data_IF_382513490266
#
_entry.id   IF_382513490266
#
_cell.length_a   1.000
_cell.length_b   1.000
_cell.length_c   1.000
_cell.angle_alpha   90.00
_cell.angle_beta   90.00
_cell.angle_gamma   90.00
#
_symmetry.space_group_name_H-M   'P 1'
#
loop_
_entity.id
_entity.type
_entity.pdbx_description
1 polymer ?
#
# COMPACT_ATOMS: atom_id res chain seq x y z
N UNK A 1 10.10 -18.38 26.68
CA UNK A 1 10.43 -17.91 27.68
C UNK A 1 8.90 -17.25 28.52
N UNK A 2 7.75 -18.31 28.36
CA UNK A 2 6.22 -17.98 28.88
C UNK A 2 5.55 -18.70 29.50
N UNK A 3 6.86 -19.52 30.49
CA UNK A 3 5.87 -20.95 31.34
C UNK A 3 5.70 -20.47 32.70
N UNK A 4 6.14 -19.21 33.22
CA UNK A 4 6.49 -18.80 34.95
C UNK A 4 5.37 -18.07 35.05
N UNK A 5 4.24 -17.87 35.17
CA UNK A 5 3.68 -17.40 35.76
C UNK A 5 2.25 -18.06 36.39
N UNK A 6 2.28 -19.31 36.60
CA UNK A 6 0.79 -19.73 37.55
C UNK A 6 1.46 -21.78 38.09
N UNK A 7 2.58 -21.81 38.25
CA UNK A 7 3.16 -23.12 38.80
C UNK A 7 2.33 -24.34 38.86
N UNK A 8 1.69 -24.58 37.56
CA UNK A 8 0.99 -25.68 36.77
C UNK A 8 2.33 -25.65 35.26
N UNK A 9 2.73 -27.23 35.04
CA UNK A 9 3.03 -27.80 34.14
C UNK A 9 1.98 -27.71 33.23
N UNK A 10 1.79 -26.79 31.99
CA UNK A 10 0.93 -26.91 30.71
C UNK A 10 1.74 -27.83 29.98
N UNK A 11 1.05 -29.54 30.35
CA UNK A 11 1.31 -30.20 29.34
C UNK A 11 0.48 -29.56 27.77
N UNK A 12 1.56 -29.29 26.81
CA UNK A 12 1.59 -28.73 25.05
C UNK A 12 1.39 -29.69 24.71
N UNK A 13 0.36 -30.81 24.55
CA UNK A 13 0.58 -31.97 23.56
C UNK A 13 1.85 -31.91 22.47
N UNK A 14 2.17 -32.39 21.85
CA UNK A 14 3.43 -32.46 21.18
C UNK A 14 2.10 -32.67 19.39
N UNK A 15 1.36 -31.66 19.12
CA UNK A 15 0.76 -31.25 17.99
C UNK A 15 1.44 -31.57 16.74
N UNK A 16 1.56 -31.91 16.06
CA UNK A 16 2.05 -31.88 14.64
C UNK A 16 1.18 -30.70 13.91
N UNK A 17 2.19 -30.25 12.99
CA UNK A 17 1.43 -28.96 11.85
C UNK A 17 0.46 -29.37 11.68
N UNK A 18 0.69 -30.91 10.75
CA UNK A 18 -0.44 -31.36 10.49
C UNK A 18 -1.82 -31.37 10.87
N UNK A 19 -1.79 -31.76 12.23
CA UNK A 19 -2.90 -32.34 13.37
C UNK A 19 -3.38 -30.92 13.22
N UNK A 20 -2.53 -29.40 13.15
CA UNK A 20 -3.05 -28.38 13.25
C UNK A 20 -3.97 -27.82 11.92
N UNK A 21 -3.46 -28.26 10.95
CA UNK A 21 -3.77 -27.73 9.49
C UNK A 21 -5.27 -28.58 9.52
N UNK A 22 -5.22 -29.85 9.59
CA UNK A 22 -6.51 -30.66 9.61
C UNK A 22 -8.03 -29.75 10.65
N UNK A 23 -7.41 -29.55 12.08
CA UNK A 23 -8.35 -28.92 12.94
C UNK A 23 -8.54 -27.48 12.44
N UNK A 24 -7.75 -26.71 11.90
CA UNK A 24 -7.56 -24.83 11.18
C UNK A 24 -8.98 -25.44 10.12
N UNK A 25 -8.58 -25.79 9.19
CA UNK A 25 -8.87 -26.30 7.68
C UNK A 25 -10.54 -26.10 7.96
N UNK A 26 -11.85 -26.73 8.60
CA UNK A 26 -13.05 -26.24 8.51
C UNK A 26 -13.37 -24.75 9.28
N UNK A 27 -12.16 -24.15 10.14
CA UNK A 27 -12.48 -23.10 10.56
C UNK A 27 -12.31 -21.96 9.41
N UNK A 28 -11.15 -22.27 8.77
CA UNK A 28 -10.89 -21.56 7.66
C UNK A 28 -12.12 -21.24 6.45
N UNK A 29 -12.45 -22.48 6.17
CA UNK A 29 -13.58 -22.72 5.34
C UNK A 29 -15.02 -22.47 5.34
N UNK A 30 -15.19 -21.87 7.22
CA UNK A 30 -16.27 -21.35 7.67
C UNK A 30 -16.12 -20.10 7.49
N UNK A 31 -15.15 -19.56 7.64
CA UNK A 31 -14.60 -17.90 7.39
C UNK A 31 -14.58 -17.42 5.99
N UNK A 32 -14.29 -18.42 4.97
CA UNK A 32 -14.31 -17.69 3.36
C UNK A 32 -16.16 -18.30 2.97
N UNK A 33 -16.37 -18.98 3.25
CA UNK A 33 -17.91 -18.87 3.34
C UNK A 33 -18.72 -18.39 3.45
N UNK A 34 -18.47 -17.42 5.13
CA UNK A 34 -18.79 -16.50 5.28
C UNK A 34 -18.97 -14.95 4.75
N UNK A 35 -17.76 -14.65 4.23
CA UNK A 35 -16.77 -13.85 4.06
C UNK A 35 -16.62 -12.34 4.84
N UNK A 36 -16.56 -11.35 4.26
CA UNK A 36 -16.91 -10.25 5.15
C UNK A 36 -17.27 -9.04 4.50
N UNK A 37 -18.43 -8.61 4.85
CA UNK A 37 -19.14 -7.42 4.45
C UNK A 37 -18.78 -6.35 4.21
N UNK A 38 -18.96 -5.76 3.10
CA UNK A 38 -18.55 -4.40 2.29
C UNK A 38 -19.60 -3.35 2.66
N UNK A 39 -19.35 -2.11 3.58
CA UNK A 39 -20.26 -0.62 2.75
C UNK A 39 -19.91 -0.56 1.92
N UNK A 40 -20.59 -0.50 0.78
CA UNK A 40 -20.33 -0.21 -0.46
C UNK A 40 -20.00 1.56 -0.45
N UNK A 41 -21.57 1.93 -0.08
CA UNK A 41 -21.29 3.30 0.15
C UNK A 41 -20.47 4.13 0.67
N UNK A 42 -19.60 3.96 1.90
CA UNK A 42 -18.57 4.44 2.52
C UNK A 42 -17.40 4.07 1.78
N UNK A 43 -17.40 3.08 0.76
CA UNK A 43 -16.29 2.91 -0.23
C UNK A 43 -15.93 4.14 -1.12
N UNK A 44 -17.61 4.08 -1.55
CA UNK A 44 -17.33 5.21 -2.33
C UNK A 44 -17.17 6.77 -2.41
N UNK A 45 -17.25 6.58 -1.22
CA UNK A 45 -17.04 8.16 -0.52
C UNK A 45 -16.04 7.91 -0.36
N UNK A 46 -15.03 7.23 0.09
CA UNK A 46 -13.93 7.26 0.37
C UNK A 46 -12.66 7.73 -1.25
N UNK A 47 -13.50 6.94 -1.79
CA UNK A 47 -12.90 6.87 -3.28
C UNK A 47 -12.87 7.75 -3.86
N UNK A 48 -13.90 8.78 -3.53
CA UNK A 48 -14.31 9.95 -3.81
C UNK A 48 -13.58 11.16 -3.98
N UNK A 49 -13.72 11.16 -2.30
CA UNK A 49 -12.41 12.16 -1.33
C UNK A 49 -11.16 11.67 -1.29
N UNK A 50 -10.73 10.64 -1.80
CA UNK A 50 -9.26 10.24 -2.00
C UNK A 50 -8.89 10.51 -3.46
N UNK A 51 -9.93 10.53 -4.64
CA UNK A 51 -9.46 10.94 -5.63
C UNK A 51 -9.55 12.64 -5.98
N UNK A 52 -10.31 13.03 -4.98
CA UNK A 52 -10.10 15.00 -5.28
C UNK A 52 -8.71 15.22 -4.43
N UNK A 53 -8.34 14.53 -3.56
CA UNK A 53 -7.02 14.71 -2.76
C UNK A 53 -6.01 13.99 -3.49
N UNK A 54 -5.56 13.02 -4.77
CA UNK A 54 -4.45 12.75 -5.49
C UNK A 54 -4.71 13.96 -6.53
N UNK A 55 -5.79 14.55 -7.46
CA UNK A 55 -5.70 15.16 -7.74
C UNK A 55 -5.02 16.81 -7.35
N UNK A 56 -5.54 17.21 -6.51
CA UNK A 56 -4.85 18.08 -5.62
C UNK A 56 -3.41 18.36 -5.23
N UNK A 57 -2.66 16.60 -4.98
CA UNK A 57 -1.45 16.17 -4.96
C UNK A 57 -0.52 16.66 -6.42
N UNK A 58 -1.36 16.37 -7.29
CA UNK A 58 -0.98 16.37 -8.79
C UNK A 58 -0.91 17.47 -9.48
N UNK A 59 -1.58 18.45 -8.83
CA UNK A 59 -1.71 20.07 -9.26
C UNK A 59 -0.37 20.48 -8.75
N UNK A 60 -0.39 20.19 -7.41
CA UNK A 60 0.83 20.79 -6.37
C UNK A 60 2.38 20.09 -7.11
N UNK A 61 2.51 18.80 -7.66
CA UNK A 61 3.78 18.53 -7.92
C UNK A 61 4.05 18.99 -9.50
N UNK A 62 3.06 19.19 -10.38
CA UNK A 62 3.09 20.14 -11.72
C UNK A 62 3.62 21.33 -11.63
N UNK A 63 2.77 22.30 -10.50
CA UNK A 63 3.49 23.31 -9.89
C UNK A 63 4.70 23.49 -9.37
N UNK A 64 5.08 22.50 -8.82
CA UNK A 64 6.41 22.61 -8.00
C UNK A 64 7.37 22.30 -8.92
N UNK A 65 6.95 21.65 -10.07
CA UNK A 65 8.03 21.08 -11.33
C UNK A 65 7.96 22.08 -12.73
N UNK A 66 7.49 22.59 -12.39
CA UNK A 66 7.15 23.49 -13.64
C UNK A 66 6.62 23.18 -14.77
N UNK A 67 6.01 21.77 -14.99
CA UNK A 67 5.22 20.99 -16.10
C UNK A 67 4.55 19.96 -15.93
N UNK A 68 3.81 19.51 -16.95
CA UNK A 68 2.92 18.06 -16.41
C UNK A 68 4.03 16.79 -17.06
N UNK A 69 3.82 15.70 -16.59
CA UNK A 69 4.60 14.42 -16.59
C UNK A 69 3.96 13.14 -16.09
N UNK A 70 3.70 12.34 -16.26
CA UNK A 70 3.27 10.49 -15.91
C UNK A 70 3.97 10.77 -14.78
N UNK A 71 3.38 10.77 -13.31
CA UNK A 71 3.40 10.45 -11.98
C UNK A 71 3.81 9.02 -11.88
N UNK A 72 3.44 8.17 -12.89
CA UNK A 72 3.16 6.55 -12.67
C UNK A 72 4.38 5.87 -13.35
N UNK A 73 5.10 6.78 -13.81
CA UNK A 73 6.07 6.81 -14.52
C UNK A 73 7.88 6.66 -13.77
N UNK A 74 8.32 5.11 -13.39
CA UNK A 74 9.39 5.12 -12.51
C UNK A 74 10.44 6.26 -13.60
N UNK A 75 10.53 5.87 -14.62
CA UNK A 75 11.49 6.42 -15.57
C UNK A 75 11.39 8.31 -15.76
N UNK A 76 10.47 8.61 -16.14
CA UNK A 76 9.55 10.23 -16.17
C UNK A 76 10.08 10.73 -14.47
N UNK A 77 9.66 10.22 -13.75
CA UNK A 77 9.49 10.44 -12.13
C UNK A 77 11.05 10.55 -11.37
N UNK A 78 12.43 9.96 -12.17
CA UNK A 78 13.87 9.33 -12.12
C UNK A 78 14.20 11.08 -12.95
N UNK A 79 14.13 11.66 -14.05
CA UNK A 79 14.46 12.10 -15.11
C UNK A 79 13.82 13.64 -14.39
N UNK A 80 12.53 13.78 -13.99
CA UNK A 80 12.20 14.98 -13.44
C UNK A 80 13.10 15.29 -12.25
N UNK A 81 13.21 14.06 -11.01
CA UNK A 81 13.98 14.71 -9.83
C UNK A 81 15.70 14.69 -10.11
N UNK A 82 15.96 14.10 -11.39
CA UNK A 82 17.53 13.91 -10.94
C UNK A 82 18.04 14.44 -12.18
N UNK A 83 17.61 14.73 -13.26
CA UNK A 83 18.09 15.09 -14.59
C UNK A 83 17.35 16.95 -14.26
N UNK A 84 16.23 17.31 -14.12
CA UNK A 84 15.47 18.45 -14.23
C UNK A 84 15.93 19.13 -13.48
N UNK A 85 15.36 18.67 -12.04
CA UNK A 85 15.24 19.40 -11.16
C UNK A 85 17.02 19.16 -9.92
N UNK A 86 17.48 18.51 -10.58
CA UNK A 86 18.90 18.03 -9.96
C UNK A 86 19.14 18.02 -8.70
N UNK A 87 18.36 17.18 -8.46
CA UNK A 87 18.29 16.64 -6.78
C UNK A 87 19.25 15.80 -6.53
N UNK A 88 20.17 15.69 -5.48
CA UNK A 88 21.16 14.80 -4.95
C UNK A 88 21.25 13.47 -5.29
N UNK A 89 21.82 12.36 -5.68
CA UNK A 89 21.89 11.45 -6.05
C UNK A 89 22.64 10.30 -5.13
N UNK A 90 23.47 11.17 -4.12
CA UNK A 90 24.38 9.97 -3.35
C UNK A 90 23.70 9.28 -2.32
N UNK A 91 24.64 7.84 -2.37
CA UNK A 91 23.39 7.30 -1.38
C UNK A 91 21.94 6.86 -1.68
N UNK A 92 21.67 7.15 -3.16
CA UNK A 92 20.48 6.50 -3.35
C UNK A 92 20.84 5.30 -4.60
N UNK A 93 20.02 3.95 -4.19
CA UNK A 93 19.79 2.90 -4.40
C UNK A 93 20.19 2.92 -6.64
N UNK A 94 20.99 1.98 -7.36
CA UNK A 94 20.61 2.25 -8.86
C UNK A 94 20.36 1.10 -9.23
N UNK A 95 19.51 1.26 -10.49
CA UNK A 95 18.39 0.32 -10.86
C UNK A 95 19.20 0.30 -12.36
N UNK A 96 18.92 -0.93 -13.10
CA UNK A 96 19.12 -1.12 -14.30
C UNK A 96 18.83 0.05 -15.38
N UNK A 97 17.46 0.55 -14.97
CA UNK A 97 16.76 2.01 -15.50
C UNK A 97 17.01 3.35 -14.93
N UNK A 98 18.27 3.59 -14.52
CA UNK A 98 18.66 4.94 -13.64
C UNK A 98 18.42 4.72 -11.97
N UNK A 99 18.64 6.01 -11.30
CA UNK A 99 18.47 6.23 -9.95
C UNK A 99 17.05 5.68 -9.88
N UNK A 100 17.12 4.57 -8.38
CA UNK A 100 15.79 4.26 -7.99
C UNK A 100 14.96 5.56 -7.25
N UNK A 101 13.45 5.62 -7.57
CA UNK A 101 12.50 6.91 -7.09
C UNK A 101 11.70 5.80 -6.22
N UNK A 102 12.10 4.33 -5.76
CA UNK A 102 11.37 4.15 -5.04
C UNK A 102 11.08 5.02 -3.45
N UNK A 103 9.93 4.49 -2.86
CA UNK A 103 9.32 5.18 -1.62
C UNK A 103 10.69 5.57 -0.72
N UNK A 104 11.38 4.23 -0.49
CA UNK A 104 12.67 4.05 0.52
C UNK A 104 13.75 4.97 0.40
N UNK A 105 13.67 4.75 -0.60
CA UNK A 105 14.95 5.85 -1.88
C UNK A 105 14.33 7.20 -1.72
N UNK A 106 13.19 7.67 -2.11
CA UNK A 106 12.78 9.12 -2.03
C UNK A 106 12.78 9.99 -1.06
N UNK A 107 12.35 9.05 0.30
CA UNK A 107 12.46 9.25 1.81
C UNK A 107 13.98 9.46 2.44
N UNK A 108 14.74 9.00 2.14
CA UNK A 108 16.21 10.25 2.37
C UNK A 108 16.59 11.40 2.10
N UNK A 109 15.54 11.99 0.58
CA UNK A 109 16.10 12.80 0.31
C UNK A 109 14.56 13.93 0.31
N UNK A 110 13.86 13.42 1.01
CA UNK A 110 12.47 14.36 1.64
C UNK A 110 12.78 15.87 2.33
N UNK A 111 13.65 16.28 2.67
CA UNK A 111 14.12 17.91 3.20
C UNK A 111 14.79 17.96 1.54
N UNK A 112 15.46 17.62 1.18
CA UNK A 112 16.37 18.38 -0.28
C UNK A 112 14.99 19.20 -1.14
N UNK A 113 13.43 18.92 -1.27
CA UNK A 113 12.91 19.65 -1.97
C UNK A 113 11.78 19.13 -1.81
N UNK A 114 10.65 20.10 -2.43
CA UNK A 114 9.05 20.27 -1.76
C UNK A 114 8.53 19.27 -2.38
N UNK A 115 8.96 19.20 -3.56
CA UNK A 115 7.90 18.05 -4.66
C UNK A 115 8.05 16.64 -3.51
N UNK A 116 8.94 16.26 -3.10
CA UNK A 116 9.48 14.96 -2.27
C UNK A 116 8.13 14.44 -1.84
N UNK A 117 7.31 14.88 -0.82
CA UNK A 117 6.96 14.90 0.30
C UNK A 117 5.28 14.67 -0.40
N UNK A 118 4.57 15.54 -1.33
CA UNK A 118 3.40 15.04 -2.26
C UNK A 118 3.84 13.73 -3.13
N UNK A 119 5.07 13.49 -3.42
CA UNK A 119 5.24 12.50 -4.37
C UNK A 119 4.91 11.54 -3.66
N UNK A 120 5.38 11.27 -2.52
CA UNK A 120 5.04 10.17 -1.54
C UNK A 120 4.01 9.62 -1.28
N UNK A 121 2.90 11.03 -0.97
CA UNK A 121 1.52 10.86 -0.64
C UNK A 121 0.77 10.61 -1.94
N UNK A 122 1.21 11.23 -3.05
CA UNK A 122 0.38 10.55 -4.13
C UNK A 122 0.40 9.35 -4.46
N UNK A 123 1.76 8.63 -4.28
CA UNK A 123 1.58 6.89 -4.50
C UNK A 123 0.99 6.13 -3.51
N UNK A 124 1.08 6.96 -2.44
CA UNK A 124 0.63 6.03 -1.50
C UNK A 124 -1.15 6.32 -1.57
N UNK A 125 -1.68 7.16 -1.84
CA UNK A 125 -3.05 6.94 -2.77
C UNK A 125 -3.44 6.72 -3.85
N UNK A 126 -2.61 6.65 -4.56
CA UNK A 126 -2.97 6.22 -5.98
C UNK A 126 -2.85 4.15 -5.77
N UNK A 127 -2.13 3.67 -4.98
CA UNK A 127 -2.11 2.68 -4.33
C UNK A 127 -3.23 2.10 -3.63
N UNK A 128 -3.63 3.02 -2.51
CA UNK A 128 -4.89 2.99 -1.96
C UNK A 128 -6.11 2.58 -2.73
N UNK A 129 -6.47 3.60 -3.59
CA UNK A 129 -7.56 3.78 -4.54
C UNK A 129 -7.71 2.75 -5.33
N UNK A 130 -6.43 2.18 -6.18
CA UNK A 130 -6.20 1.21 -7.21
C UNK A 130 -5.99 -0.17 -6.48
N UNK A 131 -5.75 -0.58 -5.70
CA UNK A 131 -5.68 -1.81 -4.81
C UNK A 131 -7.05 -2.10 -4.14
N UNK A 132 -7.60 -1.21 -3.56
CA UNK A 132 -8.52 -1.79 -2.78
C UNK A 132 -9.90 -1.24 -3.05
N UNK A 133 -9.35 0.40 -3.14
CA UNK A 133 -11.09 1.31 -3.41
C UNK A 133 -11.72 0.62 -4.73
N UNK A 134 -11.30 0.81 -5.32
CA UNK A 134 -11.83 0.58 -7.16
C UNK A 134 -12.30 -1.45 -7.11
N UNK A 135 -11.09 -2.46 -6.93
CA UNK A 135 -11.14 -3.53 -7.17
C UNK A 135 -12.68 -4.22 -6.02
N UNK A 136 -11.99 -3.68 -4.85
CA UNK A 136 -12.98 -4.41 -3.84
C UNK A 136 -14.38 -4.61 -3.57
N UNK A 137 -15.04 -3.14 -4.12
CA UNK A 137 -16.39 -3.40 -4.23
C UNK A 137 -17.18 -3.94 -5.33
N UNK A 138 -16.26 -4.50 -6.55
CA UNK A 138 -16.27 -5.17 -8.10
C UNK A 138 -16.66 -6.56 -7.50
N UNK A 139 -15.42 -6.98 -6.12
CA UNK A 139 -15.58 -8.20 -6.09
C UNK A 139 -16.93 -8.79 -4.95
N UNK A 140 -17.22 -8.40 -4.44
CA UNK A 140 -18.80 -8.23 -3.63
C UNK A 140 -19.68 -9.29 -4.14
N UNK A 141 -20.04 -10.60 -3.48
CA UNK A 141 -21.65 -11.01 -3.57
C UNK A 141 -22.89 -10.43 -3.92
N UNK A 142 -23.95 -10.71 -3.57
CA UNK A 142 -25.24 -9.89 -4.06
C UNK A 142 -25.70 -9.60 -2.54
N UNK A 143 -24.85 -9.92 -1.22
CA UNK A 143 -24.92 -9.53 0.19
C UNK A 143 -24.13 -8.63 0.54
N UNK A 144 -23.20 -8.18 -0.64
CA UNK A 144 -22.22 -6.80 -0.40
C UNK A 144 -21.04 -7.94 0.34
N UNK A 145 -20.84 -9.42 0.39
CA UNK A 145 -19.99 -9.81 0.93
C UNK A 145 -18.35 -9.93 0.09
N UNK A 146 -17.67 -9.99 0.86
CA UNK A 146 -15.88 -10.39 0.05
C UNK A 146 -15.74 -11.52 0.42
N UNK A 147 -15.53 -12.49 -0.43
CA UNK A 147 -15.14 -13.95 -0.20
C UNK A 147 -13.56 -13.91 -0.86
N UNK A 148 -12.51 -14.72 0.21
CA UNK A 148 -11.22 -15.06 -0.04
C UNK A 148 -11.20 -16.36 -1.36
#
# INVERSE_FOLDING_TARGET
MWNYLLGKSIFVPNITSAEIDKQLEPVLRGMEEMGIKLDIEEFAKLESKLSANRQRLTANIFQLAGFEFNLDSPSQMAEVLFDKLRLPQAGLKRTKSGVSTAASELKKIIDQHQIIAPILKYRELSKLISTYLMPLPKMVDKNNRLHT
#
